data_IF_408707113621
#
_entry.id   IF_408707113621
#
_cell.length_a   1.000
_cell.length_b   1.000
_cell.length_c   1.000
_cell.angle_alpha   90.00
_cell.angle_beta   90.00
_cell.angle_gamma   90.00
#
_symmetry.space_group_name_H-M   'P 1'
#
loop_
_entity.id
_entity.type
_entity.pdbx_description
1 polymer ?
#
# COMPACT_ATOMS: atom_id res chain seq x y z
N UNK A 1 -3.43 -9.11 26.02
CA UNK A 1 -1.83 -9.25 24.56
C UNK A 1 -1.14 -9.71 25.11
N UNK A 2 -0.54 -10.77 25.57
CA UNK A 2 1.10 -10.89 25.52
C UNK A 2 1.77 -11.85 24.34
N UNK A 3 2.51 -10.36 23.74
CA UNK A 3 3.41 -10.28 22.46
C UNK A 3 4.56 -10.84 22.90
N UNK A 4 4.74 -11.88 22.46
CA UNK A 4 6.37 -12.72 23.18
C UNK A 4 6.90 -13.56 21.62
N UNK A 5 8.88 -13.28 21.82
CA UNK A 5 9.44 -14.16 20.89
C UNK A 5 9.66 -15.34 20.64
N UNK A 6 8.73 -15.83 21.64
CA UNK A 6 9.12 -17.60 22.87
C UNK A 6 7.50 -18.10 22.88
N UNK A 7 7.65 -19.65 22.93
CA UNK A 7 6.59 -20.26 23.73
C UNK A 7 6.82 -20.13 24.85
N UNK A 8 5.32 -19.80 25.48
CA UNK A 8 4.90 -20.05 26.78
C UNK A 8 5.02 -21.62 27.12
N UNK A 9 5.38 -21.94 28.28
CA UNK A 9 5.34 -23.44 28.72
C UNK A 9 3.44 -22.92 29.53
N UNK A 10 3.61 -24.07 29.71
CA UNK A 10 1.68 -24.13 30.63
C UNK A 10 2.14 -23.84 32.09
N UNK A 11 3.33 -23.80 32.59
CA UNK A 11 3.74 -23.31 33.95
C UNK A 11 3.32 -21.66 33.74
N UNK A 12 3.52 -21.44 32.83
CA UNK A 12 3.91 -19.59 33.02
C UNK A 12 2.21 -19.25 32.68
N UNK A 13 1.71 -20.22 31.63
CA UNK A 13 0.39 -19.70 31.30
C UNK A 13 -0.88 -19.58 32.64
N UNK A 14 -0.56 -21.10 33.18
CA UNK A 14 -0.84 -21.17 34.82
C UNK A 14 -0.63 -20.25 35.63
N UNK A 15 0.22 -19.73 35.66
CA UNK A 15 0.66 -18.45 36.45
C UNK A 15 -0.15 -16.86 36.38
N UNK A 16 0.36 -17.01 35.05
CA UNK A 16 -0.90 -15.87 34.30
C UNK A 16 -2.19 -15.54 34.74
N UNK A 17 -2.80 -16.52 34.40
CA UNK A 17 -4.14 -17.07 34.62
C UNK A 17 -4.66 -16.46 36.15
N UNK A 18 -3.65 -17.52 37.39
CA UNK A 18 -3.38 -17.00 38.16
C UNK A 18 -3.28 -15.93 38.90
N UNK A 19 -2.69 -15.09 38.11
CA UNK A 19 -2.20 -13.57 38.55
C UNK A 19 -3.29 -12.59 37.74
N UNK A 20 -4.20 -13.02 36.69
CA UNK A 20 -5.15 -12.35 36.28
C UNK A 20 -6.68 -12.54 36.54
N UNK A 21 -6.68 -13.71 37.38
CA UNK A 21 -7.93 -14.79 37.83
C UNK A 21 -8.99 -14.96 36.50
N UNK A 22 -8.19 -15.56 35.54
CA UNK A 22 -8.82 -16.53 34.63
C UNK A 22 -7.88 -17.95 34.77
N UNK A 23 -9.09 -18.32 33.71
CA UNK A 23 -8.55 -20.12 33.77
C UNK A 23 -7.46 -20.09 32.77
N UNK A 24 -6.40 -20.91 33.22
CA UNK A 24 -4.99 -21.22 32.13
C UNK A 24 -5.58 -21.51 30.66
N UNK A 25 -6.57 -22.13 29.95
CA UNK A 25 -6.94 -22.22 29.00
C UNK A 25 -7.21 -20.52 28.28
N UNK A 26 -7.75 -20.07 29.39
CA UNK A 26 -7.90 -18.68 28.74
C UNK A 26 -6.72 -17.41 28.18
N UNK A 27 -5.31 -17.72 28.70
CA UNK A 27 -4.08 -17.17 28.21
C UNK A 27 -4.09 -17.59 26.75
N UNK A 28 -4.64 -17.31 26.01
CA UNK A 28 -4.11 -17.12 24.77
C UNK A 28 -2.64 -16.86 24.03
N UNK A 29 -1.45 -17.27 23.47
CA UNK A 29 -0.35 -16.97 23.39
C UNK A 29 -0.55 -16.12 21.87
N UNK A 30 0.00 -15.28 21.63
CA UNK A 30 0.46 -14.50 20.39
C UNK A 30 1.61 -14.05 19.98
N UNK A 31 2.63 -15.45 19.53
CA UNK A 31 3.88 -14.96 19.28
C UNK A 31 4.04 -13.78 17.86
N UNK A 32 5.37 -13.10 17.66
CA UNK A 32 5.84 -12.70 16.69
C UNK A 32 5.23 -13.44 15.70
N UNK A 33 4.73 -13.50 14.31
CA UNK A 33 5.19 -14.23 13.07
C UNK A 33 5.67 -13.24 12.16
N UNK A 34 6.27 -14.17 11.03
CA UNK A 34 7.18 -14.03 10.18
C UNK A 34 6.51 -13.03 8.61
N UNK A 35 4.97 -13.87 8.47
CA UNK A 35 3.81 -12.81 7.70
C UNK A 35 2.85 -12.84 8.63
N UNK A 36 2.32 -11.46 8.31
CA UNK A 36 0.79 -11.13 8.72
C UNK A 36 -0.03 -12.11 8.79
N UNK A 37 -0.29 -12.68 7.19
CA UNK A 37 -1.68 -14.01 7.14
C UNK A 37 -1.39 -14.88 8.04
N UNK A 38 -0.13 -14.96 8.61
CA UNK A 38 -0.05 -16.10 9.83
C UNK A 38 -1.37 -16.01 10.74
N UNK A 39 -1.25 -14.53 11.53
CA UNK A 39 -1.68 -14.61 12.89
C UNK A 39 -3.02 -15.30 12.68
N UNK A 40 -3.84 -15.44 12.06
CA UNK A 40 -5.01 -16.14 11.94
C UNK A 40 -5.29 -17.30 12.35
N UNK A 41 -4.16 -17.90 11.66
CA UNK A 41 -3.68 -19.78 11.58
C UNK A 41 -3.66 -19.69 12.88
N UNK A 42 -2.27 -18.76 13.69
CA UNK A 42 -1.67 -19.20 14.72
C UNK A 42 -3.04 -19.21 15.93
N UNK A 43 -3.73 -18.08 15.64
CA UNK A 43 -4.56 -17.73 16.97
C UNK A 43 -6.11 -18.54 17.03
N UNK A 44 -6.00 -19.12 15.63
CA UNK A 44 -7.13 -20.87 15.58
C UNK A 44 -6.48 -22.01 16.08
N UNK A 45 -4.97 -22.04 15.93
CA UNK A 45 -4.52 -23.17 16.65
C UNK A 45 -4.18 -22.61 18.11
N UNK A 46 -4.05 -21.70 19.00
CA UNK A 46 -4.28 -21.33 20.38
C UNK A 46 -5.55 -21.23 20.61
N UNK A 47 -7.03 -21.79 19.84
CA UNK A 47 -8.43 -22.05 20.29
C UNK A 47 -9.02 -20.42 20.88
N UNK A 48 -8.18 -19.17 20.16
CA UNK A 48 -8.65 -18.14 20.25
C UNK A 48 -10.76 -18.21 19.70
N UNK A 49 -10.75 -18.22 18.85
CA UNK A 49 -11.86 -18.26 17.93
C UNK A 49 -12.66 -19.36 18.75
N UNK A 50 -12.28 -20.63 19.16
CA UNK A 50 -13.50 -21.35 19.74
C UNK A 50 -13.72 -21.09 21.43
N UNK A 51 -13.06 -20.55 22.16
CA UNK A 51 -12.99 -19.95 23.02
C UNK A 51 -13.97 -18.68 23.28
N UNK A 52 -14.09 -17.45 22.37
CA UNK A 52 -14.74 -16.54 21.82
C UNK A 52 -16.47 -16.95 21.82
N UNK A 53 -16.45 -18.15 20.88
CA UNK A 53 -17.48 -18.56 20.79
C UNK A 53 -18.46 -19.34 21.78
N UNK A 54 -17.39 -19.84 22.86
CA UNK A 54 -17.69 -20.44 24.15
C UNK A 54 -18.67 -19.05 24.98
N UNK A 55 -18.00 -18.41 25.18
CA UNK A 55 -17.83 -17.23 25.76
C UNK A 55 -19.22 -16.22 25.66
N UNK A 56 -19.48 -16.19 24.32
CA UNK A 56 -20.56 -15.25 24.14
C UNK A 56 -21.68 -16.35 23.86
N UNK A 57 -21.29 -17.81 23.52
CA UNK A 57 -22.74 -18.99 23.32
C UNK A 57 -23.33 -18.74 21.92
N UNK A 58 -22.24 -18.47 21.36
CA UNK A 58 -22.23 -18.68 19.67
C UNK A 58 -22.14 -20.40 19.46
N UNK A 59 -23.19 -20.70 18.68
CA UNK A 59 -22.51 -22.30 18.18
C UNK A 59 -21.79 -22.25 17.90
N UNK A 60 -20.25 -23.08 18.02
CA UNK A 60 -19.02 -23.56 17.01
C UNK A 60 -19.66 -24.60 16.44
N UNK A 61 -18.85 -24.28 15.27
CA UNK A 61 -18.51 -25.38 14.03
C UNK A 61 -17.30 -25.32 13.51
N UNK A 62 -17.08 -26.42 13.00
CA UNK A 62 -15.22 -26.69 12.74
C UNK A 62 -15.24 -25.73 11.20
N UNK A 63 -14.18 -24.91 11.25
CA UNK A 63 -14.00 -24.26 10.33
C UNK A 63 -13.04 -24.64 9.42
N UNK A 64 -13.38 -24.64 8.02
CA UNK A 64 -12.49 -24.30 6.83
C UNK A 64 -11.66 -23.58 6.27
N UNK A 65 -10.18 -24.04 7.05
CA UNK A 65 -8.87 -22.63 6.72
C UNK A 65 -8.62 -23.23 5.25
N UNK A 66 -8.65 -24.16 4.79
CA UNK A 66 -7.63 -24.88 3.29
C UNK A 66 -7.13 -23.75 2.58
N UNK A 67 -7.85 -22.80 1.93
CA UNK A 67 -7.63 -21.59 1.41
C UNK A 67 -6.50 -20.87 1.75
N UNK A 68 -6.75 -20.67 3.13
CA UNK A 68 -6.43 -19.40 3.85
C UNK A 68 -4.93 -20.04 4.10
N UNK A 69 -4.81 -21.28 4.29
CA UNK A 69 -3.58 -21.89 4.69
C UNK A 69 -2.42 -22.28 3.48
N UNK A 70 -3.08 -22.47 2.23
CA UNK A 70 -2.71 -22.36 1.13
C UNK A 70 -1.55 -21.51 0.91
N UNK A 71 -2.74 -19.97 0.76
CA UNK A 71 -1.67 -18.71 0.88
C UNK A 71 -0.85 -18.30 1.75
N UNK A 72 -0.87 -18.90 2.71
CA UNK A 72 0.32 -18.75 3.52
C UNK A 72 1.48 -19.27 3.02
N UNK A 73 1.09 -20.73 2.66
CA UNK A 73 1.98 -21.47 2.41
C UNK A 73 3.05 -21.17 1.19
N UNK A 74 1.67 -20.54 0.15
CA UNK A 74 2.53 -19.63 -1.15
C UNK A 74 3.23 -18.78 -1.00
N UNK A 75 2.53 -17.68 -0.01
CA UNK A 75 3.49 -16.70 0.32
C UNK A 75 4.76 -16.81 1.24
N UNK A 76 4.96 -17.97 1.82
CA UNK A 76 6.65 -18.28 2.20
C UNK A 76 7.51 -18.97 1.12
N UNK A 77 7.04 -19.34 0.07
CA UNK A 77 7.58 -20.43 -1.01
C UNK A 77 7.58 -19.75 -2.16
N UNK A 78 7.16 -18.37 -2.08
CA UNK A 78 7.79 -17.33 -3.19
C UNK A 78 9.23 -17.62 -4.23
N UNK A 79 9.71 -17.58 -5.02
CA UNK A 79 10.97 -17.75 -5.91
C UNK A 79 11.36 -16.84 -6.68
N UNK A 80 10.44 -16.28 -7.81
CA UNK A 80 10.62 -14.83 -8.32
C UNK A 80 10.34 -13.80 -7.85
N UNK A 81 11.12 -12.67 -8.08
CA UNK A 81 11.34 -11.40 -7.04
C UNK A 81 11.13 -10.34 -8.03
N UNK A 82 10.47 -8.90 -7.78
CA UNK A 82 10.41 -8.15 -8.71
C UNK A 82 10.28 -6.93 -7.48
N UNK A 83 11.74 -5.81 -8.26
CA UNK A 83 11.90 -4.83 -7.32
C UNK A 83 10.94 -3.55 -7.81
N UNK A 84 10.41 -2.75 -7.31
CA UNK A 84 9.00 -1.58 -7.30
C UNK A 84 9.87 -0.64 -6.49
N UNK A 85 10.32 0.45 -7.32
CA UNK A 85 10.44 1.70 -6.83
C UNK A 85 8.86 2.23 -6.03
N UNK A 86 8.99 2.75 -5.21
CA UNK A 86 7.51 3.38 -4.52
C UNK A 86 8.09 5.02 -4.31
N UNK A 87 7.91 5.83 -5.17
CA UNK A 87 7.95 7.45 -5.30
C UNK A 87 7.24 7.69 -4.40
N UNK A 88 7.27 8.27 -3.08
CA UNK A 88 6.38 8.95 -1.77
C UNK A 88 7.43 9.94 -1.27
N UNK A 89 6.37 10.21 -0.45
CA UNK A 89 6.80 11.76 0.30
C UNK A 89 7.18 11.10 1.75
N UNK A 90 6.40 9.75 2.16
CA UNK A 90 6.24 9.66 3.42
C UNK A 90 7.11 8.73 3.85
N UNK A 91 7.94 7.83 2.95
CA UNK A 91 8.69 6.82 2.73
C UNK A 91 9.33 6.46 4.18
N UNK A 92 9.60 7.06 4.86
CA UNK A 92 10.17 6.70 6.00
C UNK A 92 8.60 6.47 7.42
N UNK A 93 7.50 6.61 6.98
CA UNK A 93 6.61 5.76 7.37
C UNK A 93 5.91 5.17 6.43
N UNK A 94 6.33 3.51 6.73
CA UNK A 94 5.76 2.63 5.74
C UNK A 94 4.27 2.80 5.87
N UNK A 95 3.78 2.60 7.00
CA UNK A 95 2.42 2.62 7.38
C UNK A 95 1.41 3.63 6.33
N UNK A 96 1.80 4.40 6.09
CA UNK A 96 1.19 5.46 5.23
C UNK A 96 0.89 5.11 3.82
N UNK A 97 1.36 3.89 3.49
CA UNK A 97 1.27 3.48 1.86
C UNK A 97 1.09 1.78 2.59
N UNK A 98 0.78 1.48 3.35
CA UNK A 98 0.05 -0.46 3.30
C UNK A 98 -0.73 -0.64 2.45
N UNK A 99 -1.39 0.11 2.04
CA UNK A 99 -3.09 -0.73 1.30
C UNK A 99 -2.00 -0.42 0.10
N UNK A 100 -1.10 0.16 -0.77
CA UNK A 100 -0.50 -0.24 -1.84
C UNK A 100 0.31 -1.03 -1.51
N UNK A 101 1.19 -1.39 -0.46
CA UNK A 101 2.70 -2.17 -0.17
C UNK A 101 1.37 -4.05 -0.31
N UNK A 102 0.38 -4.09 0.54
CA UNK A 102 -0.43 -5.20 0.68
C UNK A 102 -1.25 -5.49 -0.87
N UNK A 103 -1.89 -4.53 -1.73
CA UNK A 103 -2.20 -4.82 -3.17
C UNK A 103 -1.23 -4.65 -3.75
N UNK A 104 0.12 -4.22 -4.08
CA UNK A 104 1.49 -4.71 -4.80
C UNK A 104 1.61 -6.51 -4.00
N UNK A 105 1.73 -6.91 -3.01
CA UNK A 105 2.03 -8.33 -2.57
C UNK A 105 0.99 -9.29 -2.50
N UNK A 106 -0.41 -8.82 -2.85
CA UNK A 106 -1.76 -9.71 -3.52
C UNK A 106 -1.12 -9.63 -5.25
N UNK A 107 -0.70 -8.56 -5.66
CA UNK A 107 -1.04 -8.77 -7.10
C UNK A 107 0.65 -9.49 -7.43
N UNK A 108 1.66 -9.60 -6.59
CA UNK A 108 2.79 -10.41 -6.99
C UNK A 108 2.11 -12.12 -6.44
N UNK A 109 1.79 -12.01 -5.38
CA UNK A 109 1.36 -13.50 -4.67
C UNK A 109 0.25 -14.30 -6.24
N UNK A 110 -0.70 -13.65 -6.70
CA UNK A 110 -1.13 -14.21 -7.57
C UNK A 110 -0.45 -14.48 -9.01
N UNK A 111 1.05 -14.01 -8.94
CA UNK A 111 1.67 -14.19 -10.33
C UNK A 111 3.03 -14.83 -9.74
N UNK A 112 2.76 -15.44 -8.57
CA UNK A 112 3.77 -16.49 -8.03
C UNK A 112 4.92 -15.19 -7.60
N UNK A 113 4.92 -14.22 -7.15
CA UNK A 113 6.63 -13.32 -7.67
C UNK A 113 6.13 -12.62 -6.40
N UNK A 114 7.52 -12.48 -5.22
CA UNK A 114 7.68 -11.99 -4.22
C UNK A 114 8.02 -10.10 -4.65
N UNK A 115 7.20 -9.52 -3.95
CA UNK A 115 7.15 -7.72 -4.67
C UNK A 115 8.13 -7.16 -3.65
N UNK A 116 9.18 -6.57 -3.88
CA UNK A 116 10.14 -5.99 -3.00
C UNK A 116 10.23 -4.60 -3.08
N UNK A 117 9.64 -3.74 -2.14
CA UNK A 117 9.83 -2.00 -2.42
C UNK A 117 10.94 -1.56 -2.42
N UNK A 118 11.29 -0.98 -3.12
CA UNK A 118 12.41 0.35 -2.76
C UNK A 118 11.78 1.31 -2.75
N UNK A 119 11.80 1.60 -1.05
CA UNK A 119 11.27 3.24 -0.80
C UNK A 119 12.23 4.24 -1.10
N UNK A 120 11.60 5.54 -1.87
CA UNK A 120 12.30 6.00 -2.62
C UNK A 120 12.00 7.82 -2.37
N UNK A 121 12.47 8.85 -1.30
CA UNK A 121 11.56 10.07 -0.68
C UNK A 121 11.54 10.55 -2.25
N UNK A 122 10.41 11.06 -2.70
CA UNK A 122 10.49 11.78 -4.14
C UNK A 122 11.45 13.16 -3.89
N UNK A 123 11.57 14.24 -2.76
CA UNK A 123 12.56 15.27 -2.75
C UNK A 123 13.81 14.89 -3.40
N UNK A 124 14.81 13.57 -3.28
CA UNK A 124 15.83 13.09 -3.09
C UNK A 124 16.31 13.09 -4.60
N UNK A 125 14.75 12.62 -5.39
CA UNK A 125 14.77 12.37 -7.03
C UNK A 125 15.30 13.47 -7.78
N UNK A 126 16.50 13.72 -8.87
CA UNK A 126 16.57 14.59 -9.55
C UNK A 126 16.94 13.94 -11.17
N UNK A 127 16.93 14.57 -12.05
CA UNK A 127 18.03 14.50 -13.43
C UNK A 127 18.88 14.05 -13.09
N UNK A 128 20.16 14.33 -12.53
CA UNK A 128 21.76 13.55 -11.86
C UNK A 128 21.30 12.61 -11.58
N UNK A 129 20.39 12.01 -10.15
CA UNK A 129 20.49 10.68 -10.05
C UNK A 129 18.97 9.63 -10.27
N UNK A 130 18.47 9.99 -11.07
CA UNK A 130 17.03 9.50 -11.14
C UNK A 130 17.69 7.62 -11.64
N UNK A 131 18.55 7.78 -12.40
CA UNK A 131 19.34 6.07 -13.19
C UNK A 131 20.27 5.77 -12.00
N UNK A 132 21.05 6.44 -11.06
CA UNK A 132 20.89 5.44 -9.76
C UNK A 132 19.71 5.11 -8.70
N UNK A 133 18.79 5.81 -8.79
CA UNK A 133 17.98 5.97 -7.42
C UNK A 133 16.40 4.85 -8.47
N UNK A 134 16.58 4.85 -9.79
CA UNK A 134 15.27 4.14 -10.31
C UNK A 134 15.67 2.76 -11.38
N UNK A 135 16.83 2.74 -11.60
CA UNK A 135 17.81 2.21 -12.68
C UNK A 135 17.40 0.55 -12.21
N UNK A 136 18.11 0.12 -10.95
CA UNK A 136 17.43 -0.94 -10.64
C UNK A 136 16.10 -1.75 -10.18
N UNK A 137 15.32 -1.32 -10.07
CA UNK A 137 13.80 -1.53 -10.34
C UNK A 137 13.25 -1.97 -11.54
N UNK A 138 12.30 -2.71 -11.43
CA UNK A 138 11.73 -3.41 -12.65
C UNK A 138 10.48 -2.77 -12.94
N UNK A 139 9.24 -1.68 -11.83
CA UNK A 139 8.63 -1.38 -12.27
C UNK A 139 8.58 0.38 -11.00
N UNK A 140 7.81 1.15 -11.42
CA UNK A 140 8.17 2.55 -10.96
C UNK A 140 6.36 3.10 -10.31
N UNK A 141 6.30 3.30 -9.22
CA UNK A 141 4.65 3.51 -8.55
C UNK A 141 4.95 4.83 -7.89
N UNK A 142 4.61 5.69 -8.13
CA UNK A 142 4.07 6.75 -7.75
C UNK A 142 2.52 7.19 -7.17
N UNK A 143 2.49 6.79 -5.96
CA UNK A 143 1.39 7.19 -5.31
C UNK A 143 0.07 8.24 -4.97
N UNK A 144 -0.27 8.55 -4.36
CA UNK A 144 -1.56 9.52 -3.81
C UNK A 144 -0.59 10.67 -3.17
N UNK A 145 -0.48 11.81 -3.03
CA UNK A 145 -0.51 12.87 -1.83
C UNK A 145 -1.09 13.81 -2.38
N UNK A 146 -0.74 14.72 -0.89
CA UNK A 146 -1.45 16.07 -1.19
C UNK A 146 0.39 17.44 -0.62
N UNK A 147 -0.18 18.97 -1.35
CA UNK A 147 0.43 19.72 -1.17
C UNK A 147 1.39 19.05 -2.74
N UNK A 148 2.72 20.43 -2.35
CA UNK A 148 3.22 20.36 -3.71
C UNK A 148 5.09 20.12 -3.31
N UNK A 149 4.62 19.14 -2.19
CA UNK A 149 6.25 18.96 -1.61
C UNK A 149 6.84 17.70 -2.69
N UNK A 150 7.59 17.22 -3.26
CA UNK A 150 8.13 16.51 -3.88
C UNK A 150 8.01 16.09 -5.43
N UNK A 151 6.94 17.36 -5.68
CA UNK A 151 6.01 17.09 -7.12
C UNK A 151 7.36 16.84 -8.01
N UNK A 152 8.26 17.43 -8.28
CA UNK A 152 9.38 17.76 -9.32
C UNK A 152 10.11 16.77 -9.38
N UNK A 153 10.27 15.99 -7.97
CA UNK A 153 11.01 14.25 -8.07
C UNK A 153 9.90 13.50 -8.19
N UNK A 154 9.07 13.48 -8.53
CA UNK A 154 7.78 12.38 -9.43
C UNK A 154 7.87 12.58 -10.31
N UNK A 155 7.64 14.15 -10.91
CA UNK A 155 7.50 13.99 -12.27
C UNK A 155 8.84 13.80 -13.17
N UNK A 156 10.40 14.20 -12.15
CA UNK A 156 11.22 13.51 -12.80
C UNK A 156 11.18 11.43 -12.67
N UNK A 157 10.60 11.17 -11.97
CA UNK A 157 10.22 9.44 -11.68
C UNK A 157 9.89 8.92 -12.82
N UNK A 158 8.83 9.63 -13.58
CA UNK A 158 7.65 9.79 -14.32
C UNK A 158 8.51 9.46 -15.38
N UNK A 159 9.35 10.84 -15.70
CA UNK A 159 10.00 10.75 -17.17
C UNK A 159 10.71 10.02 -17.50
N UNK A 160 11.78 9.11 -16.16
CA UNK A 160 12.70 8.04 -16.19
C UNK A 160 12.36 6.78 -16.56
N UNK A 161 10.47 6.96 -16.03
CA UNK A 161 9.51 5.56 -16.18
C UNK A 161 9.75 5.57 -17.69
N UNK A 162 8.92 6.53 -18.21
CA UNK A 162 8.64 6.79 -19.72
C UNK A 162 9.44 6.36 -20.65
N UNK A 163 10.88 7.42 -20.56
CA UNK A 163 12.08 7.24 -20.96
C UNK A 163 12.76 5.99 -21.17
N UNK A 164 12.94 5.01 -20.41
CA UNK A 164 13.59 3.82 -20.02
C UNK A 164 12.77 2.76 -20.35
N UNK A 165 11.19 3.05 -20.61
CA UNK A 165 10.39 1.98 -21.14
C UNK A 165 10.14 1.20 -19.72
N UNK A 166 10.59 1.71 -18.51
CA UNK A 166 9.87 0.95 -17.13
C UNK A 166 8.60 0.73 -16.98
N UNK A 167 7.76 -0.55 -16.71
CA UNK A 167 6.14 -0.35 -15.94
C UNK A 167 6.18 0.77 -15.19
N UNK A 168 5.12 1.23 -15.15
CA UNK A 168 4.67 2.42 -14.11
C UNK A 168 3.33 2.55 -13.97
N UNK A 169 2.83 2.93 -12.66
CA UNK A 169 2.04 3.22 -11.97
C UNK A 169 1.53 4.47 -11.52
N UNK A 170 0.82 5.24 -11.92
CA UNK A 170 0.52 6.34 -11.53
C UNK A 170 -0.84 5.97 -10.22
N UNK A 171 -0.99 6.47 -9.19
CA UNK A 171 -2.19 6.81 -8.75
C UNK A 171 -2.46 8.21 -7.77
N UNK A 172 -3.85 8.52 -8.02
CA UNK A 172 -4.16 9.89 -7.86
C UNK A 172 -3.42 11.10 -8.06
N UNK A 173 -2.40 11.91 -7.43
CA UNK A 173 -1.46 12.54 -7.34
C UNK A 173 -0.33 12.09 -8.74
N UNK A 174 0.01 10.91 -8.21
CA UNK A 174 0.57 10.22 -9.75
C UNK A 174 0.13 10.10 -11.04
N UNK A 175 -1.10 10.09 -11.08
CA UNK A 175 -1.73 10.26 -12.16
C UNK A 175 -1.37 11.41 -12.82
N UNK A 176 -1.81 12.59 -11.96
CA UNK A 176 -2.08 14.31 -12.17
C UNK A 176 -0.29 14.55 -12.52
N UNK A 177 0.48 14.28 -11.79
CA UNK A 177 2.15 14.56 -12.19
C UNK A 177 2.31 13.79 -13.71
N UNK A 178 1.62 12.58 -13.72
CA UNK A 178 1.85 12.04 -15.33
C UNK A 178 1.24 12.40 -16.35
N UNK A 179 0.56 13.23 -16.27
CA UNK A 179 -0.67 14.27 -17.31
C UNK A 179 0.60 15.40 -16.85
N UNK A 180 1.19 16.40 -16.13
CA UNK A 180 2.04 16.87 -16.32
C UNK A 180 3.41 16.95 -16.87
N UNK A 181 3.93 15.67 -16.41
CA UNK A 181 5.16 15.57 -17.17
C UNK A 181 4.78 15.31 -18.59
N UNK A 182 4.17 14.56 -19.10
CA UNK A 182 3.55 14.43 -20.69
C UNK A 182 3.52 15.60 -21.57
N UNK A 183 2.67 16.37 -20.72
CA UNK A 183 2.56 17.97 -21.49
C UNK A 183 4.05 18.77 -21.41
N UNK A 184 4.69 18.46 -20.65
CA UNK A 184 6.16 19.22 -20.12
C UNK A 184 6.72 18.97 -21.29
N UNK A 185 7.24 17.53 -21.16
CA UNK A 185 7.88 16.92 -21.84
C UNK A 185 7.89 16.18 -23.08
N UNK A 186 6.97 15.83 -23.40
CA UNK A 186 6.55 15.40 -24.74
C UNK A 186 5.74 16.36 -25.57
N UNK A 187 5.06 17.25 -25.32
CA UNK A 187 4.12 18.33 -25.88
C UNK A 187 5.03 19.79 -25.80
N UNK A 188 5.74 19.74 -25.16
CA UNK A 188 6.50 20.81 -24.80
C UNK A 188 6.04 22.26 -24.33
N UNK A 189 5.01 21.94 -23.18
CA UNK A 189 4.19 23.36 -22.62
C UNK A 189 5.20 23.50 -21.68
N UNK A 190 6.13 24.28 -21.81
CA UNK A 190 7.16 24.79 -20.74
C UNK A 190 6.25 25.31 -19.96
N UNK A 191 6.57 24.61 -18.38
CA UNK A 191 5.89 25.74 -16.83
C UNK A 191 3.92 24.75 -16.98
N UNK A 192 3.34 23.92 -17.59
CA UNK A 192 2.43 22.85 -17.55
C UNK A 192 2.60 22.71 -15.78
N UNK A 193 1.19 22.89 -15.10
CA UNK A 193 1.18 22.58 -13.58
C UNK A 193 -0.15 22.09 -13.53
N UNK A 194 -0.83 21.99 -12.43
CA UNK A 194 -2.05 21.45 -11.79
C UNK A 194 -2.00 23.29 -11.10
N UNK A 195 -3.19 23.68 -11.42
CA UNK A 195 -4.01 24.66 -10.63
C UNK A 195 -3.75 25.20 -9.04
N UNK A 196 -3.70 23.51 -8.64
CA UNK A 196 -3.95 23.83 -7.58
C UNK A 196 -2.21 24.03 -6.18
N UNK A 197 -0.98 23.56 -7.71
CA UNK A 197 -0.11 23.20 -7.13
C UNK A 197 1.03 24.78 -7.54
N UNK A 198 0.57 25.36 -8.71
CA UNK A 198 0.82 26.69 -9.43
C UNK A 198 -0.20 27.63 -10.53
N UNK A 199 -0.54 28.33 -9.67
CA UNK A 199 -1.93 29.23 -9.77
C UNK A 199 -1.84 29.92 -10.86
N UNK A 200 -0.54 30.53 -11.46
CA UNK A 200 -0.01 30.91 -12.41
C UNK A 200 0.95 30.58 -13.36
N UNK A 201 0.29 29.09 -13.44
CA UNK A 201 0.38 28.58 -14.64
C UNK A 201 0.17 28.68 -15.79
N UNK A 202 0.90 28.96 -16.67
CA UNK A 202 0.11 29.66 -18.21
C UNK A 202 -0.52 27.94 -19.02
N UNK A 203 0.22 27.18 -18.30
CA UNK A 203 -0.96 25.79 -18.61
C UNK A 203 -1.19 24.70 -17.68
N UNK A 204 -2.50 25.27 -16.90
CA UNK A 204 -3.31 24.25 -16.22
C UNK A 204 -3.59 23.21 -16.34
N UNK A 205 -2.65 21.86 -17.32
CA UNK A 205 -3.72 20.33 -17.46
C UNK A 205 -4.03 20.01 -16.41
N UNK A 206 -4.18 20.00 -15.33
CA UNK A 206 -4.68 19.67 -14.06
C UNK A 206 -5.69 20.95 -13.66
N UNK A 207 -7.00 20.75 -13.31
CA UNK A 207 -7.53 22.19 -12.87
C UNK A 207 -8.76 21.51 -12.26
N UNK A 208 -9.13 21.82 -11.28
CA UNK A 208 -10.45 21.97 -10.30
C UNK A 208 -11.65 22.19 -11.41
N UNK A 209 -12.79 21.24 -11.08
CA UNK A 209 -13.63 20.85 -11.86
C UNK A 209 -14.39 22.60 -11.67
N UNK A 210 -15.13 22.91 -13.42
CA UNK A 210 -15.58 24.40 -13.03
C UNK A 210 -17.06 24.38 -12.12
N UNK A 211 -17.35 22.94 -12.15
CA UNK A 211 -18.77 22.66 -10.62
C UNK A 211 -18.40 22.96 -9.12
N UNK A 212 -17.14 23.21 -8.81
CA UNK A 212 -16.30 23.30 -7.69
C UNK A 212 -15.54 24.63 -7.70
N UNK A 213 -15.50 25.34 -8.78
CA UNK A 213 -14.51 26.75 -8.02
C UNK A 213 -15.58 28.03 -7.61
N UNK A 214 -16.86 27.49 -7.37
CA UNK A 214 -17.90 28.72 -6.68
C UNK A 214 -18.15 28.03 -5.07
N UNK A 215 -17.79 27.03 -4.84
CA UNK A 215 -18.12 26.51 -3.92
C UNK A 215 -17.11 26.20 -2.41
N UNK A 216 -17.25 27.47 -1.70
CA UNK A 216 -16.75 27.84 -0.35
C UNK A 216 -16.61 26.76 0.39
N UNK A 217 -17.73 25.15 0.66
CA UNK A 217 -17.33 24.51 1.41
C UNK A 217 -16.90 22.94 0.44
N UNK A 218 -15.78 22.84 -0.02
CA UNK A 218 -15.11 21.76 -0.92
C UNK A 218 -15.63 20.18 0.08
N UNK A 219 -16.51 20.51 0.86
CA UNK A 219 -16.39 18.86 1.63
C UNK A 219 -17.74 17.95 0.55
N UNK A 220 -18.33 18.96 0.06
CA UNK A 220 -19.51 18.46 -0.87
C UNK A 220 -19.44 18.17 -2.24
N UNK A 221 -18.48 18.43 -2.93
CA UNK A 221 -17.56 18.22 -4.24
C UNK A 221 -16.37 17.62 -4.27
N UNK A 222 -15.44 17.19 -3.46
CA UNK A 222 -14.91 15.88 -3.43
C UNK A 222 -15.45 14.56 -3.89
N UNK A 223 -14.58 13.93 -4.77
CA UNK A 223 -15.13 13.12 -5.19
C UNK A 223 -14.69 11.38 -4.15
N UNK A 224 -15.39 11.37 -3.02
CA UNK A 224 -15.37 10.11 -1.89
C UNK A 224 -15.91 8.90 -2.07
N UNK A 225 -15.10 8.05 -2.29
CA UNK A 225 -16.15 6.58 -1.96
C UNK A 225 -16.09 6.01 -3.38
N UNK A 226 -17.40 5.33 -3.48
CA UNK A 226 -17.73 4.34 -5.06
C UNK A 226 -17.66 5.82 -6.26
N UNK A 227 -17.01 5.66 -7.11
CA UNK A 227 -17.27 6.20 -8.54
C UNK A 227 -17.59 5.78 -9.35
N UNK A 228 -18.19 5.41 -10.18
CA UNK A 228 -18.17 4.80 -11.87
C UNK A 228 -17.15 5.16 -12.39
N UNK A 229 -16.63 4.54 -13.40
CA UNK A 229 -15.70 4.81 -14.29
C UNK A 229 -16.41 3.62 -15.66
N UNK A 230 -16.33 4.05 -16.76
CA UNK A 230 -16.73 3.17 -18.09
C UNK A 230 -15.25 3.12 -18.66
N UNK A 231 -15.00 2.47 -18.94
CA UNK A 231 -13.61 2.15 -19.78
C UNK A 231 -13.81 1.91 -21.09
N UNK A 232 -12.71 2.26 -22.14
CA UNK A 232 -13.06 2.05 -23.20
C UNK A 232 -13.07 0.79 -23.79
N UNK A 233 -13.66 0.31 -24.58
CA UNK A 233 -13.24 -1.51 -24.95
C UNK A 233 -11.62 -1.44 -25.75
N UNK A 234 -10.84 -0.69 -26.10
CA UNK A 234 -9.96 -0.63 -26.57
C UNK A 234 -8.85 0.47 -25.96
N UNK A 235 -8.86 0.23 -25.00
CA UNK A 235 -7.81 0.58 -23.94
C UNK A 235 -7.04 -0.53 -23.45
N UNK A 236 -5.85 -0.48 -23.27
CA UNK A 236 -4.81 -1.60 -23.41
C UNK A 236 -3.86 -1.29 -21.65
#
# INVERSE_FOLDING_TARGET
YNRHQKELSEDIKSKIGLFCNLEARCVIQNLDAEHLYEVPLMLHKEGLDRLVCEKLELGCRDIDNSEWIDMVQKVKNLKEHVKIALVGKYVELHDAYISIVEALNHGGLANNCNVEIKWINAEDVNRNNSNEALGDCDGILVPGGFGDRGIEGKIEAIRFARENKKPFLGICLGMQCSVIEFARNVLGYEGANSAEIDCETKYPVIDILPDQKDVEDLGGTMRLGLYPCKLDENST
#
